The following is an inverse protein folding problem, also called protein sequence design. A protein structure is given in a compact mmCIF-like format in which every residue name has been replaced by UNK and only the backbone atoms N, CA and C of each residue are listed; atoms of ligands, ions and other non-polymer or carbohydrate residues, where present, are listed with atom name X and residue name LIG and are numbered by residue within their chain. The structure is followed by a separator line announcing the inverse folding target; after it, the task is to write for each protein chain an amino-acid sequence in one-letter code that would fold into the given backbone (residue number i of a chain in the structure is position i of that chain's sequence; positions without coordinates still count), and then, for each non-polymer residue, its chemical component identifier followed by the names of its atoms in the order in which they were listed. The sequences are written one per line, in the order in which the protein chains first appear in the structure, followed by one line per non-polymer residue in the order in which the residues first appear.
data_IF_108899253664
#
_entry.id   IF_108899253664
#
_cell.length_a   1.000
_cell.length_b   1.000
_cell.length_c   1.000
_cell.angle_alpha   90.00
_cell.angle_beta   90.00
_cell.angle_gamma   90.00
#
_symmetry.space_group_name_H-M   'P 1'
#
loop_
_entity.id
_entity.type
_entity.pdbx_description
1 polymer ?
#
# COMPACT_ATOMS: atom_id res chain seq x y z
N UNK A 1 4.49 -24.49 32.09
CA UNK A 1 3.45 -24.50 30.48
C UNK A 1 2.43 -23.46 31.15
N UNK A 2 2.75 -22.55 30.33
CA UNK A 2 1.54 -21.55 30.23
C UNK A 2 1.31 -21.84 29.02
N UNK A 3 -0.14 -21.20 28.97
CA UNK A 3 -0.99 -21.86 27.78
C UNK A 3 -0.74 -20.52 26.51
N UNK A 4 -0.07 -20.70 25.71
CA UNK A 4 0.08 -19.72 24.55
C UNK A 4 -1.76 -19.24 23.63
N UNK A 5 -2.14 -18.03 24.68
CA UNK A 5 -3.47 -17.75 23.91
C UNK A 5 -2.98 -17.22 22.55
N UNK A 6 -3.88 -17.87 21.65
CA UNK A 6 -3.89 -18.45 20.35
C UNK A 6 -4.62 -16.97 19.83
N UNK A 7 -3.90 -16.00 19.21
CA UNK A 7 -4.17 -14.65 18.99
C UNK A 7 -5.52 -14.88 17.90
N UNK A 8 -6.61 -15.07 18.55
CA UNK A 8 -8.25 -15.03 17.68
C UNK A 8 -7.50 -14.86 15.99
N UNK A 9 -7.77 -15.71 15.17
CA UNK A 9 -7.59 -15.29 13.76
C UNK A 9 -9.04 -15.12 13.94
N UNK A 10 -9.77 -14.33 13.86
CA UNK A 10 -10.97 -13.83 13.20
C UNK A 10 -11.03 -14.74 12.18
N UNK A 11 -12.05 -15.78 11.75
CA UNK A 11 -12.39 -16.70 10.84
C UNK A 11 -12.46 -15.75 9.54
N UNK A 12 -11.71 -15.16 8.66
CA UNK A 12 -12.48 -14.57 7.91
C UNK A 12 -13.61 -14.93 7.39
N UNK A 13 -14.74 -14.06 7.18
CA UNK A 13 -16.44 -14.49 7.27
C UNK A 13 -16.83 -14.26 6.05
N UNK A 14 -17.07 -15.41 5.14
CA UNK A 14 -17.27 -14.66 3.94
C UNK A 14 -18.96 -14.03 3.69
N UNK A 15 -19.48 -13.64 4.57
CA UNK A 15 -20.75 -13.08 5.36
C UNK A 15 -20.29 -11.24 4.97
N UNK A 16 -19.07 -11.25 5.80
CA UNK A 16 -18.61 -9.86 5.68
C UNK A 16 -18.25 -9.45 5.04
N UNK A 17 -17.14 -10.61 3.87
CA UNK A 17 -16.66 -10.07 2.50
C UNK A 17 -17.63 -9.36 1.86
N UNK A 18 -19.32 -10.59 1.40
CA UNK A 18 -20.16 -10.24 0.68
C UNK A 18 -20.74 -9.27 0.84
N UNK A 19 -21.20 -8.63 2.22
CA UNK A 19 -21.46 -7.47 2.68
C UNK A 19 -21.19 -6.42 2.30
N UNK A 20 -19.93 -6.33 2.37
CA UNK A 20 -18.63 -5.07 1.73
C UNK A 20 -18.70 -5.31 0.06
N UNK A 21 -18.41 -6.40 -0.36
CA UNK A 21 -18.48 -6.71 -1.99
C UNK A 21 -20.19 -6.14 -2.72
N UNK A 22 -21.43 -6.33 -1.80
CA UNK A 22 -22.53 -5.84 -2.16
C UNK A 22 -22.46 -4.09 -2.12
N UNK A 23 -21.91 -3.82 -0.63
CA UNK A 23 -22.12 -1.93 -0.64
C UNK A 23 -20.97 -1.70 -1.80
N UNK A 24 -19.46 -2.34 -2.17
CA UNK A 24 -19.29 -1.27 -3.34
C UNK A 24 -19.70 -1.54 -4.43
N UNK A 25 -20.16 -2.56 -4.97
CA UNK A 25 -20.77 -2.95 -6.22
C UNK A 25 -22.42 -2.35 -6.11
N UNK A 26 -23.22 -1.50 -5.38
CA UNK A 26 -24.30 -1.02 -5.39
C UNK A 26 -23.96 0.61 -5.27
N UNK A 27 -23.02 0.94 -4.59
CA UNK A 27 -22.70 1.97 -3.86
C UNK A 27 -22.25 3.25 -5.33
N UNK A 28 -22.80 4.23 -4.69
CA UNK A 28 -22.74 5.38 -6.12
C UNK A 28 -21.04 5.90 -6.01
N UNK A 29 -21.24 6.50 -7.54
CA UNK A 29 -19.39 6.38 -8.14
C UNK A 29 -19.91 8.35 -7.82
N UNK A 30 -18.35 8.68 -7.36
CA UNK A 30 -18.65 10.18 -7.38
C UNK A 30 -18.61 10.48 -8.99
N UNK A 31 -19.33 11.82 -9.21
CA UNK A 31 -19.38 12.46 -10.36
C UNK A 31 -18.07 12.14 -11.25
N UNK A 32 -16.97 12.37 -10.78
CA UNK A 32 -15.98 12.27 -11.59
C UNK A 32 -15.54 10.79 -12.39
N UNK A 33 -16.57 10.17 -11.91
CA UNK A 33 -16.19 8.26 -11.90
C UNK A 33 -17.52 7.92 -12.44
N UNK A 34 -18.49 8.57 -12.97
CA UNK A 34 -19.50 8.13 -13.92
C UNK A 34 -19.36 7.66 -14.92
N UNK A 35 -19.93 6.37 -14.85
CA UNK A 35 -19.50 5.13 -16.19
C UNK A 35 -20.56 5.80 -17.29
N UNK A 36 -21.72 6.64 -17.31
CA UNK A 36 -22.49 6.55 -18.45
C UNK A 36 -21.58 7.94 -19.00
N UNK A 37 -21.41 9.10 -18.04
CA UNK A 37 -20.29 9.86 -18.99
C UNK A 37 -18.66 9.42 -19.39
N UNK A 38 -18.36 8.52 -18.74
CA UNK A 38 -16.92 7.75 -18.97
C UNK A 38 -17.48 6.88 -20.62
N UNK A 39 -18.30 6.54 -20.85
CA UNK A 39 -18.73 5.42 -22.09
C UNK A 39 -19.16 6.15 -22.94
N UNK A 40 -19.53 7.42 -23.10
CA UNK A 40 -19.75 8.53 -23.89
C UNK A 40 -18.45 9.27 -24.56
N UNK A 41 -17.70 9.49 -23.53
CA UNK A 41 -16.38 10.16 -23.86
C UNK A 41 -15.32 8.93 -24.63
N UNK A 42 -15.45 7.69 -23.77
CA UNK A 42 -14.66 6.36 -24.98
C UNK A 42 -15.14 6.09 -26.25
N UNK A 43 -16.68 6.09 -26.57
CA UNK A 43 -17.12 6.02 -27.68
C UNK A 43 -16.54 7.22 -28.75
N UNK A 44 -17.00 8.52 -28.76
CA UNK A 44 -16.56 9.48 -29.13
C UNK A 44 -15.14 9.41 -29.61
N UNK A 45 -14.39 8.80 -28.80
CA UNK A 45 -12.67 8.90 -29.24
C UNK A 45 -12.47 7.29 -29.77
N UNK A 46 -12.71 6.48 -30.02
CA UNK A 46 -13.03 5.71 -30.53
C UNK A 46 -13.69 5.66 -31.80
N UNK A 47 -14.66 6.27 -31.96
CA UNK A 47 -14.94 6.79 -33.69
C UNK A 47 -14.26 7.71 -34.20
N UNK A 48 -13.82 8.45 -33.62
CA UNK A 48 -12.54 9.51 -34.15
C UNK A 48 -10.99 9.37 -34.26
N UNK A 49 -10.97 7.80 -33.45
CA UNK A 49 -9.61 6.88 -34.24
C UNK A 49 -9.75 6.33 -35.18
N UNK A 50 -11.34 5.67 -35.46
CA UNK A 50 -11.63 5.07 -36.59
C UNK A 50 -11.41 5.75 -37.80
N UNK A 51 -12.25 7.26 -38.02
CA UNK A 51 -12.46 7.85 -38.75
C UNK A 51 -11.15 8.29 -39.21
N UNK A 52 -10.03 8.70 -38.61
CA UNK A 52 -8.85 8.80 -38.93
C UNK A 52 -7.92 7.23 -39.67
N UNK A 53 -8.26 6.39 -38.73
CA UNK A 53 -7.35 5.08 -39.80
C UNK A 53 -7.90 4.76 -41.07
N UNK A 54 -9.40 5.44 -40.97
CA UNK A 54 -10.01 5.34 -42.81
C UNK A 54 -9.22 5.79 -43.41
N UNK A 55 -8.96 7.43 -43.34
CA UNK A 55 -8.21 8.30 -44.04
C UNK A 55 -7.14 7.71 -44.09
N UNK A 56 -6.02 7.66 -43.33
CA UNK A 56 -4.52 7.36 -43.16
C UNK A 56 -4.32 6.10 -44.26
N UNK A 57 -5.89 4.71 -44.24
CA UNK A 57 -5.67 3.67 -45.28
C UNK A 57 -5.69 4.01 -46.28
N UNK A 58 -5.84 4.74 -46.77
CA UNK A 58 -5.50 5.07 -48.78
C UNK A 58 -4.07 4.95 -48.86
N UNK A 59 -2.84 5.69 -47.73
CA UNK A 59 -1.55 6.03 -47.80
C UNK A 59 -0.59 4.91 -46.98
N UNK A 60 -1.15 4.85 -46.07
CA UNK A 60 -0.14 3.74 -44.87
C UNK A 60 -1.25 2.88 -44.61
N UNK A 61 -0.99 1.07 -44.72
CA UNK A 61 -2.40 0.58 -44.61
C UNK A 61 -1.82 -0.54 -42.93
N UNK A 62 -0.49 0.10 -42.38
CA UNK A 62 0.16 -0.43 -41.49
C UNK A 62 -0.23 0.08 -40.39
N UNK A 63 -0.46 1.68 -40.80
CA UNK A 63 -0.58 2.96 -39.50
C UNK A 63 -2.32 2.81 -39.57
N UNK A 64 -2.75 2.41 -40.44
CA UNK A 64 -4.34 1.95 -40.58
C UNK A 64 -4.25 1.73 -39.34
N UNK A 65 -4.42 -0.08 -39.57
CA UNK A 65 -4.25 -1.02 -38.83
C UNK A 65 -4.16 -0.95 -37.49
N UNK A 66 -2.77 -0.08 -36.91
CA UNK A 66 -2.37 0.36 -35.87
C UNK A 66 -3.54 1.28 -34.85
N UNK A 67 -4.02 1.85 -35.76
CA UNK A 67 -4.74 3.13 -35.58
C UNK A 67 -6.34 2.65 -35.08
N UNK A 68 -6.65 1.15 -35.54
CA UNK A 68 -8.27 0.70 -35.03
C UNK A 68 -8.27 -0.06 -34.29
N UNK A 69 -6.93 -1.24 -34.11
CA UNK A 69 -6.52 -1.35 -33.29
C UNK A 69 -6.43 -0.66 -31.84
N UNK A 70 -5.92 0.57 -31.72
CA UNK A 70 -6.38 1.92 -30.77
C UNK A 70 -8.04 1.58 -30.38
N UNK A 71 -8.44 1.98 -31.44
CA UNK A 71 -10.01 2.13 -31.72
C UNK A 71 -10.98 0.55 -31.04
N UNK A 72 -10.52 -0.60 -31.31
CA UNK A 72 -10.91 -1.65 -30.59
C UNK A 72 -10.53 -1.56 -29.65
N UNK A 73 -9.59 -1.22 -28.68
CA UNK A 73 -9.17 -1.75 -27.30
C UNK A 73 -10.39 -0.64 -26.69
N UNK A 74 -10.24 0.69 -27.24
CA UNK A 74 -11.30 1.75 -26.45
C UNK A 74 -12.78 0.82 -26.27
N UNK A 75 -13.23 0.05 -27.42
CA UNK A 75 -14.82 -0.06 -27.30
C UNK A 75 -14.53 -1.49 -26.63
N UNK A 76 -13.31 -2.40 -26.24
CA UNK A 76 -13.40 -3.13 -25.71
C UNK A 76 -13.58 -2.92 -24.08
N UNK A 77 -12.35 -1.96 -23.32
CA UNK A 77 -12.54 -1.00 -21.95
C UNK A 77 -14.18 -0.89 -21.78
N UNK A 78 -14.81 0.36 -22.93
CA UNK A 78 -15.84 0.52 -22.66
C UNK A 78 -16.80 -0.60 -22.38
N UNK A 79 -16.76 -1.71 -23.16
CA UNK A 79 -17.78 -2.69 -23.10
C UNK A 79 -17.86 -3.11 -21.76
N UNK A 80 -16.26 -3.78 -21.54
CA UNK A 80 -16.01 -4.68 -20.42
C UNK A 80 -16.91 -3.53 -19.11
N UNK A 81 -16.47 -2.03 -18.83
CA UNK A 81 -17.41 -1.20 -17.72
C UNK A 81 -18.76 -1.61 -17.63
N UNK A 82 -19.11 -1.62 -18.82
CA UNK A 82 -20.74 -1.56 -19.09
C UNK A 82 -21.28 -2.91 -18.92
N UNK A 83 -20.55 -3.85 -18.92
CA UNK A 83 -21.45 -5.14 -18.68
C UNK A 83 -21.94 -5.26 -17.69
N UNK A 84 -22.95 -5.96 -17.71
CA UNK A 84 -23.92 -6.05 -16.50
C UNK A 84 -23.82 -7.29 -15.59
N UNK A 85 -23.87 -7.67 -14.63
CA UNK A 85 -23.24 -8.70 -13.67
C UNK A 85 -24.78 -8.86 -12.86
N UNK A 86 -24.95 -10.08 -12.74
CA UNK A 86 -25.94 -10.31 -11.52
C UNK A 86 -25.66 -11.18 -10.21
N UNK A 87 -25.75 -10.63 -9.17
CA UNK A 87 -25.70 -12.00 -8.34
C UNK A 87 -26.92 -11.84 -7.54
N UNK A 88 -26.93 -13.36 -7.10
CA UNK A 88 -28.49 -13.90 -6.40
C UNK A 88 -27.93 -14.60 -4.87
N UNK A 89 -28.25 -13.65 -4.19
CA UNK A 89 -27.81 -14.61 -2.72
C UNK A 89 -29.54 -15.10 -1.89
N UNK A 90 -29.37 -15.98 -1.16
CA UNK A 90 -30.37 -16.55 -0.34
C UNK A 90 -31.86 -15.88 -0.26
N UNK A 91 -31.45 -14.36 -0.01
CA UNK A 91 -32.49 -13.40 0.33
C UNK A 91 -32.24 -12.46 -0.11
N UNK A 92 -31.90 -12.17 -1.40
CA UNK A 92 -31.48 -11.45 -2.33
C UNK A 92 -30.76 -11.45 -3.51
N UNK A 93 -31.18 -10.31 -4.61
CA UNK A 93 -30.65 -10.38 -5.84
C UNK A 93 -30.15 -9.04 -6.14
N UNK A 94 -29.24 -8.34 -6.72
CA UNK A 94 -28.74 -7.35 -7.00
C UNK A 94 -27.97 -7.26 -8.63
N UNK A 95 -28.37 -6.32 -9.13
CA UNK A 95 -27.25 -6.47 -10.48
C UNK A 95 -26.41 -4.82 -10.53
N UNK A 96 -25.21 -4.85 -11.43
CA UNK A 96 -24.45 -3.69 -11.05
C UNK A 96 -23.42 -3.99 -12.29
N UNK A 97 -22.96 -3.00 -13.18
CA UNK A 97 -22.05 -2.76 -14.06
C UNK A 97 -20.63 -3.35 -13.47
N UNK A 98 -19.84 -4.11 -13.89
CA UNK A 98 -18.54 -4.05 -13.74
C UNK A 98 -17.72 -2.88 -13.54
N UNK A 99 -17.74 -2.15 -14.23
CA UNK A 99 -16.95 -0.64 -14.01
C UNK A 99 -17.40 0.11 -12.78
N UNK A 100 -18.26 -0.41 -11.47
CA UNK A 100 -18.27 -0.18 -10.08
C UNK A 100 -17.38 -1.12 -9.65
N UNK A 101 -16.18 -1.68 -9.49
CA UNK A 101 -15.50 -2.49 -9.03
C UNK A 101 -13.93 -2.10 -9.30
N UNK A 102 -14.14 -0.98 -10.32
CA UNK A 102 -12.43 -0.44 -10.56
C UNK A 102 -12.64 0.93 -9.52
N UNK A 103 -11.17 1.01 -9.40
CA UNK A 103 -11.34 2.17 -8.60
C UNK A 103 -11.41 3.68 -8.82
N UNK A 104 -12.25 4.56 -8.39
CA UNK A 104 -12.74 5.73 -8.73
C UNK A 104 -11.61 6.78 -9.22
N UNK A 105 -10.30 6.64 -9.01
CA UNK A 105 -9.56 7.02 -9.71
C UNK A 105 -9.10 6.53 -10.94
N UNK A 106 -8.91 5.35 -11.17
CA UNK A 106 -8.79 4.81 -12.16
C UNK A 106 -9.34 5.46 -13.57
N UNK A 107 -11.01 5.29 -13.05
CA UNK A 107 -11.95 5.50 -14.31
C UNK A 107 -11.68 7.23 -14.01
N UNK A 108 -11.36 7.98 -12.94
CA UNK A 108 -11.64 10.03 -13.62
C UNK A 108 -10.06 9.91 -14.51
N UNK A 109 -8.93 8.86 -14.49
CA UNK A 109 -7.95 8.32 -15.17
C UNK A 109 -8.37 8.37 -16.69
N UNK A 110 -9.18 7.65 -16.83
CA UNK A 110 -9.45 6.84 -18.50
C UNK A 110 -10.06 8.16 -18.81
N UNK A 111 -11.39 8.83 -17.99
CA UNK A 111 -11.75 9.58 -18.18
C UNK A 111 -11.37 11.20 -18.91
N UNK A 112 -9.95 11.58 -18.04
CA UNK A 112 -9.25 12.92 -18.33
C UNK A 112 -8.63 11.98 -19.65
N UNK A 113 -7.83 11.23 -20.15
CA UNK A 113 -7.10 11.07 -21.08
C UNK A 113 -8.01 11.00 -22.12
N UNK A 114 -9.09 10.41 -22.05
CA UNK A 114 -9.92 10.13 -23.51
C UNK A 114 -10.40 11.90 -24.18
N UNK A 115 -10.71 12.75 -22.42
CA UNK A 115 -10.78 14.27 -23.22
C UNK A 115 -9.50 14.91 -23.69
N UNK A 116 -8.75 14.68 -23.16
CA UNK A 116 -7.52 15.30 -23.91
C UNK A 116 -7.05 14.88 -25.24
N UNK A 117 -7.21 13.09 -25.24
CA UNK A 117 -7.22 12.84 -26.50
C UNK A 117 -8.02 12.97 -27.83
N UNK A 118 -9.32 13.33 -27.46
CA UNK A 118 -10.81 14.04 -28.65
C UNK A 118 -10.37 15.14 -28.63
N UNK A 119 -9.71 16.14 -28.05
CA UNK A 119 -9.29 17.86 -27.57
C UNK A 119 -8.60 17.71 -28.89
N UNK A 120 -7.05 17.19 -28.68
CA UNK A 120 -5.82 16.91 -29.17
C UNK A 120 -6.17 16.29 -30.88
N UNK A 121 -7.62 15.57 -31.21
CA UNK A 121 -7.47 15.31 -32.37
C UNK A 121 -8.34 15.84 -33.30
N UNK A 122 -9.12 17.28 -32.44
CA UNK A 122 -9.29 18.54 -33.32
C UNK A 122 -8.53 19.16 -33.24
N UNK A 123 -7.62 19.40 -33.06
CA UNK A 123 -6.79 20.58 -33.07
C UNK A 123 -5.51 20.44 -33.87
N UNK A 124 -4.80 18.92 -34.09
CA UNK A 124 -3.31 19.01 -34.39
C UNK A 124 -3.14 18.52 -35.79
N UNK A 125 -2.24 18.63 -36.35
CA UNK A 125 -2.33 17.76 -37.42
C UNK A 125 -2.01 16.71 -37.53
N UNK A 126 -2.18 15.21 -38.69
CA UNK A 126 -2.55 14.09 -38.70
C UNK A 126 -1.08 13.84 -38.23
N UNK A 127 0.21 14.04 -38.73
CA UNK A 127 1.45 13.33 -38.14
C UNK A 127 1.45 12.87 -36.41
N UNK A 128 1.20 14.40 -35.54
CA UNK A 128 0.95 14.68 -34.06
C UNK A 128 0.00 13.92 -33.47
N UNK A 129 -1.18 13.50 -34.65
CA UNK A 129 -2.60 13.27 -34.12
C UNK A 129 -2.30 11.71 -33.93
N UNK A 130 -1.45 11.00 -35.12
CA UNK A 130 -1.14 9.84 -35.20
C UNK A 130 -0.15 9.00 -33.78
N UNK A 131 0.88 10.18 -33.45
CA UNK A 131 1.87 10.16 -32.51
C UNK A 131 1.00 9.68 -31.27
N UNK A 132 -0.12 10.88 -31.00
CA UNK A 132 -0.52 11.13 -29.60
C UNK A 132 -1.56 9.68 -29.64
N UNK A 133 -2.20 9.20 -30.54
CA UNK A 133 -3.33 8.28 -30.52
C UNK A 133 -2.14 6.84 -29.87
N UNK A 134 -1.12 6.74 -30.20
CA UNK A 134 -0.21 5.42 -30.44
C UNK A 134 -0.07 5.42 -28.74
N UNK A 135 0.49 6.75 -28.29
CA UNK A 135 0.79 7.20 -26.88
C UNK A 135 -0.39 6.63 -25.81
N UNK A 136 -1.79 6.90 -26.18
CA UNK A 136 -3.18 7.10 -25.74
C UNK A 136 -3.13 5.49 -25.76
N UNK A 137 -2.96 4.75 -27.03
CA UNK A 137 -3.17 3.45 -26.91
C UNK A 137 -2.33 2.44 -25.84
N UNK A 138 -0.94 3.00 -25.67
CA UNK A 138 -0.11 2.54 -24.89
C UNK A 138 -0.44 2.59 -23.11
N UNK A 139 -1.24 4.01 -23.19
CA UNK A 139 -1.61 4.23 -21.78
C UNK A 139 -3.37 3.35 -21.47
N UNK A 140 -3.87 3.17 -22.41
CA UNK A 140 -4.84 2.24 -22.04
C UNK A 140 -4.22 0.75 -21.95
N UNK A 141 -3.30 -0.04 -22.94
CA UNK A 141 -3.02 -0.81 -22.05
C UNK A 141 -2.32 -1.47 -20.74
N UNK A 142 -1.61 -0.23 -20.28
CA UNK A 142 -0.96 0.12 -19.19
C UNK A 142 -2.39 -0.25 -17.62
N UNK A 143 -3.53 0.75 -18.25
CA UNK A 143 -4.32 1.02 -17.48
C UNK A 143 -5.23 0.01 -17.44
N UNK A 144 -5.33 -0.80 -18.70
CA UNK A 144 -6.24 -2.08 -18.38
C UNK A 144 -4.89 -3.23 -17.32
N UNK A 145 -4.23 -3.24 -17.18
CA UNK A 145 -3.67 -3.92 -16.02
C UNK A 145 -3.54 -3.21 -14.95
N UNK A 146 -3.57 -1.90 -14.61
CA UNK A 146 -3.46 -1.19 -13.20
C UNK A 146 -5.31 -1.00 -13.17
N UNK A 147 -6.03 -1.01 -13.67
CA UNK A 147 -7.55 -1.03 -13.39
C UNK A 147 -8.26 -1.93 -13.25
N UNK A 148 -8.30 -2.88 -14.38
CA UNK A 148 -9.30 -3.76 -14.88
C UNK A 148 -8.54 -5.35 -13.92
N UNK A 149 -7.75 -5.40 -14.27
CA UNK A 149 -7.03 -6.57 -13.63
C UNK A 149 -7.45 -6.90 -12.15
N UNK A 150 -7.51 -5.69 -11.10
CA UNK A 150 -7.66 -5.47 -9.52
C UNK A 150 -8.66 -5.73 -9.76
N UNK A 151 -9.63 -5.30 -10.50
CA UNK A 151 -11.02 -5.50 -10.30
C UNK A 151 -11.82 -7.05 -10.43
N UNK A 152 -11.02 -7.60 -11.80
CA UNK A 152 -11.23 -8.96 -11.78
C UNK A 152 -10.89 -9.84 -10.85
N UNK A 153 -9.65 -9.55 -9.99
CA UNK A 153 -9.11 -10.13 -8.68
C UNK A 153 -10.33 -10.00 -7.37
N UNK A 154 -10.91 -9.00 -7.63
CA UNK A 154 -11.54 -9.02 -6.18
C UNK A 154 -12.92 -9.72 -6.91
N UNK A 155 -13.88 -9.15 -8.29
CA UNK A 155 -14.87 -9.88 -8.48
C UNK A 155 -14.49 -11.72 -8.20
N UNK A 156 -13.17 -12.63 -8.83
CA UNK A 156 -12.85 -13.86 -8.60
C UNK A 156 -13.27 -14.19 -6.99
N UNK A 157 -12.57 -12.74 -6.16
CA UNK A 157 -12.23 -13.01 -5.06
C UNK A 157 -14.01 -13.42 -4.08
N UNK A 158 -15.12 -12.60 -4.81
CA UNK A 158 -16.42 -12.37 -4.39
C UNK A 158 -16.97 -13.45 -5.02
N UNK A 159 -16.80 -13.83 -6.00
CA UNK A 159 -17.66 -15.25 -6.32
C UNK A 159 -17.36 -16.46 -5.56
N UNK A 160 -16.26 -16.59 -4.96
CA UNK A 160 -15.76 -17.25 -4.28
C UNK A 160 -16.13 -17.65 -2.80
N UNK A 161 -16.52 -16.49 -2.52
CA UNK A 161 -17.46 -16.04 -1.06
C UNK A 161 -18.52 -16.02 -0.85
N UNK A 162 -19.26 -15.73 -2.38
CA UNK A 162 -21.08 -15.89 -2.75
C UNK A 162 -21.07 -17.58 -2.44
N UNK A 163 -20.00 -18.42 -3.23
CA UNK A 163 -20.61 -20.04 -3.41
C UNK A 163 -20.51 -20.64 -1.83
N UNK A 164 -19.69 -19.87 -1.40
CA UNK A 164 -19.82 -20.46 0.54
C UNK A 164 -21.02 -20.02 1.17
N UNK A 165 -21.91 -19.10 0.49
CA UNK A 165 -22.88 -19.00 1.59
C UNK A 165 -24.50 -19.42 0.50
N UNK A 166 -23.89 -20.10 -0.61
CA UNK A 166 -24.63 -21.23 -1.25
C UNK A 166 -25.21 -19.68 -2.60
N UNK A 167 -24.62 -18.47 -2.56
CA UNK A 167 -25.23 -18.07 -4.06
C UNK A 167 -24.48 -18.38 -5.21
N UNK A 168 -25.47 -17.56 -6.39
CA UNK A 168 -24.92 -18.11 -7.22
C UNK A 168 -24.41 -16.58 -8.09
N UNK A 169 -23.96 -16.45 -9.49
CA UNK A 169 -23.09 -15.68 -9.91
C UNK A 169 -23.72 -15.48 -11.72
N UNK A 170 -24.25 -14.61 -12.19
CA UNK A 170 -24.06 -14.79 -13.47
C UNK A 170 -22.84 -13.76 -14.67
N UNK A 171 -21.85 -14.63 -15.11
CA UNK A 171 -20.94 -13.59 -15.72
C UNK A 171 -20.98 -13.86 -16.74
N UNK A 172 -20.88 -12.25 -17.64
CA UNK A 172 -20.69 -12.94 -18.91
C UNK A 172 -19.56 -13.28 -19.48
N UNK A 173 -19.63 -13.95 -20.83
CA UNK A 173 -18.32 -14.70 -21.46
C UNK A 173 -16.98 -13.67 -21.21
N UNK A 174 -17.05 -11.94 -21.60
CA UNK A 174 -16.10 -11.26 -21.43
C UNK A 174 -15.63 -11.03 -20.16
N UNK A 175 -16.13 -10.93 -18.93
CA UNK A 175 -15.82 -10.75 -17.68
C UNK A 175 -15.34 -12.20 -17.57
N UNK A 176 -15.73 -13.32 -18.06
CA UNK A 176 -14.82 -14.74 -17.14
C UNK A 176 -13.18 -14.52 -18.16
N UNK A 177 -13.67 -13.98 -19.24
CA UNK A 177 -12.33 -13.92 -20.12
C UNK A 177 -11.07 -13.22 -19.29
N UNK A 178 -11.59 -12.13 -18.80
CA UNK A 178 -10.30 -11.09 -17.90
C UNK A 178 -10.29 -11.73 -16.55
N UNK A 179 -11.37 -12.46 -15.89
CA UNK A 179 -10.70 -13.24 -14.78
C UNK A 179 -9.73 -14.16 -15.12
N UNK A 180 -10.11 -14.65 -15.90
CA UNK A 180 -9.04 -16.24 -16.65
C UNK A 180 -7.62 -15.36 -16.90
N UNK A 181 -7.89 -13.86 -18.10
CA UNK A 181 -6.30 -13.76 -18.27
C UNK A 181 -5.78 -13.24 -16.80
N UNK A 182 -6.10 -12.58 -15.80
CA UNK A 182 -5.83 -12.15 -14.87
C UNK A 182 -5.04 -13.38 -14.10
N UNK A 183 -5.68 -14.17 -13.80
CA UNK A 183 -5.39 -15.48 -13.27
C UNK A 183 -3.87 -16.01 -13.57
N UNK A 184 -4.25 -16.35 -15.34
CA UNK A 184 -3.15 -16.72 -15.69
C UNK A 184 -2.08 -15.97 -15.88
N UNK A 185 -2.13 -14.47 -15.88
CA UNK A 185 -1.03 -14.00 -16.10
C UNK A 185 -0.67 -13.50 -14.45
N UNK A 186 -1.09 -14.08 -13.04
CA UNK A 186 -0.23 -13.76 -11.92
C UNK A 186 0.26 -15.23 -11.76
N UNK A 187 -0.04 -16.16 -12.38
CA UNK A 187 0.13 -17.60 -12.45
C UNK A 187 1.84 -17.16 -13.38
N UNK A 188 2.05 -16.65 -14.41
CA UNK A 188 2.95 -16.46 -14.88
C UNK A 188 4.06 -15.95 -14.27
N UNK A 189 3.98 -14.53 -12.91
CA UNK A 189 4.23 -13.76 -12.40
C UNK A 189 5.00 -14.36 -11.18
N UNK A 190 3.81 -15.19 -10.55
CA UNK A 190 4.51 -15.92 -9.64
C UNK A 190 5.87 -17.34 -10.06
N UNK A 191 5.74 -17.66 -11.23
CA UNK A 191 6.56 -18.70 -12.30
C UNK A 191 7.69 -18.29 -12.13
N UNK A 192 7.58 -16.91 -12.47
CA UNK A 192 8.75 -15.85 -13.22
C UNK A 192 9.94 -15.50 -11.73
N UNK A 193 8.54 -15.12 -10.97
CA UNK A 193 9.42 -14.59 -9.40
C UNK A 193 10.23 -15.94 -8.77
N UNK A 194 9.17 -17.33 -9.51
CA UNK A 194 9.75 -18.62 -8.37
C UNK A 194 10.92 -19.10 -9.17
N UNK A 195 11.33 -18.97 -10.24
CA UNK A 195 12.29 -19.16 -11.50
C UNK A 195 13.43 -18.29 -11.06
N UNK A 196 12.98 -17.27 -10.47
CA UNK A 196 14.18 -16.18 -9.88
C UNK A 196 14.27 -16.62 -8.44
N UNK A 197 13.64 -16.99 -7.67
CA UNK A 197 14.23 -17.81 -6.48
C UNK A 197 14.70 -19.03 -6.07
N UNK A 198 14.25 -19.87 -7.21
CA UNK A 198 15.18 -21.09 -7.52
C UNK A 198 16.00 -20.81 -7.88
N UNK A 199 17.00 -19.80 -8.63
CA UNK A 199 18.48 -19.83 -8.85
C UNK A 199 19.17 -19.24 -8.05
N UNK A 200 20.19 -19.74 -7.89
CA UNK A 200 21.73 -18.76 -6.83
C UNK A 200 21.42 -17.69 -6.74
N UNK A 201 21.26 -17.22 -8.28
CA UNK A 201 21.10 -15.66 -7.94
C UNK A 201 19.64 -15.01 -7.29
N UNK A 202 18.79 -15.84 -6.69
CA UNK A 202 17.77 -15.35 -5.87
C UNK A 202 17.74 -15.06 -4.41
N UNK A 203 18.49 -16.43 -4.43
CA UNK A 203 19.49 -16.47 -2.67
C UNK A 203 20.73 -15.34 -2.48
N UNK A 204 21.30 -15.08 -3.56
CA UNK A 204 22.09 -13.50 -3.18
C UNK A 204 21.55 -12.68 -3.38
N UNK A 205 20.16 -12.34 -4.23
CA UNK A 205 19.54 -11.22 -4.14
C UNK A 205 18.75 -10.48 -3.21
N UNK A 206 18.00 -11.79 -1.88
CA UNK A 206 17.54 -11.71 -0.81
C UNK A 206 18.20 -11.70 0.43
N UNK A 207 19.49 -12.34 0.54
CA UNK A 207 20.31 -12.25 1.08
C UNK A 207 20.93 -10.64 1.23
N UNK A 208 20.87 -9.39 -0.46
CA UNK A 208 21.45 -8.46 -0.08
C UNK A 208 20.41 -7.83 0.07
N UNK A 209 18.98 -7.84 -0.32
CA UNK A 209 18.03 -7.07 0.36
C UNK A 209 17.75 -7.23 1.87
N UNK A 210 17.79 -7.91 2.33
CA UNK A 210 18.07 -7.99 3.75
C UNK A 210 19.07 -7.20 4.59
N UNK A 211 20.43 -7.08 3.99
CA UNK A 211 21.45 -6.21 4.49
C UNK A 211 20.80 -5.26 4.18
N UNK A 212 20.47 -4.55 3.14
CA UNK A 212 20.15 -3.36 2.71
C UNK A 212 19.34 -2.67 3.42
N UNK A 213 17.95 -3.52 4.16
CA UNK A 213 17.09 -3.07 5.05
C UNK A 213 17.50 -2.85 6.86
N UNK A 214 18.38 -4.02 6.81
CA UNK A 214 19.24 -3.81 8.07
C UNK A 214 20.39 -2.99 8.11
N UNK A 215 20.82 -1.80 6.96
CA UNK A 215 21.39 -1.16 7.35
C UNK A 215 20.57 0.29 7.48
N UNK A 216 19.60 0.32 6.24
CA UNK A 216 18.51 1.21 6.70
C UNK A 216 18.06 1.70 7.74
N UNK A 217 17.51 0.31 8.46
CA UNK A 217 16.88 0.59 10.11
C UNK A 217 18.30 0.76 10.78
N UNK A 218 19.42 0.35 10.67
CA UNK A 218 20.20 1.08 11.94
C UNK A 218 20.71 2.35 11.61
N UNK A 219 20.71 3.24 10.70
CA UNK A 219 20.70 4.56 10.02
C UNK A 219 19.49 5.16 10.58
N UNK A 220 18.48 4.42 10.57
CA UNK A 220 17.21 4.93 11.25
C UNK A 220 17.32 5.28 12.58
N UNK A 221 17.97 4.01 13.29
CA UNK A 221 18.32 4.03 14.47
C UNK A 221 19.23 4.86 15.49
N UNK A 222 20.32 5.62 14.26
CA UNK A 222 21.45 6.14 14.62
C UNK A 222 20.64 7.51 14.55
N UNK A 223 19.95 7.90 13.87
CA UNK A 223 19.08 9.28 13.26
C UNK A 223 18.03 9.41 14.68
N UNK A 224 16.91 8.70 14.56
CA UNK A 224 16.61 8.85 16.08
C UNK A 224 17.12 9.15 17.69
N UNK A 225 18.39 7.93 17.85
CA UNK A 225 18.93 8.61 18.67
C UNK A 225 19.75 9.88 18.81
N UNK A 226 20.31 10.24 17.52
CA UNK A 226 20.92 11.89 17.70
C UNK A 226 19.67 13.04 18.05
N UNK A 227 18.80 12.03 17.37
CA UNK A 227 16.97 13.13 17.47
C UNK A 227 17.18 13.35 19.43
N UNK A 228 17.31 12.02 20.06
CA UNK A 228 16.73 12.19 21.64
C UNK A 228 18.52 12.92 22.13
N UNK A 229 19.22 13.06 21.70
CA UNK A 229 20.44 13.88 21.77
C UNK A 229 19.76 14.97 22.40
N UNK A 230 19.55 15.66 20.43
CA UNK A 230 19.03 16.62 20.40
C UNK A 230 17.90 17.80 21.28
N UNK A 231 16.86 16.30 21.63
CA UNK A 231 15.71 17.01 22.50
C UNK A 231 15.99 17.05 24.07
N UNK A 232 16.53 16.35 24.53
CA UNK A 232 17.68 16.25 25.54
C UNK A 232 18.58 18.11 25.79
N UNK A 233 19.36 17.87 24.47
CA UNK A 233 19.77 19.18 24.56
C UNK A 233 19.14 20.55 24.89
N UNK A 234 18.19 20.74 24.20
CA UNK A 234 17.48 21.67 23.93
C UNK A 234 16.78 21.70 24.83
N UNK A 235 15.82 20.59 25.87
CA UNK A 235 15.56 20.96 26.70
C UNK A 235 15.91 21.22 28.02
N UNK A 236 17.37 20.43 28.04
CA UNK A 236 18.75 21.96 28.87
C UNK A 236 18.80 22.70 28.95
N UNK A 237 19.06 23.07 27.48
CA UNK A 237 19.63 24.32 26.76
C UNK A 237 19.46 25.05 26.33
N UNK A 238 17.72 25.11 26.28
CA UNK A 238 16.98 26.40 26.20
C UNK A 238 16.37 27.51 27.59
N UNK A 239 16.89 26.38 28.29
CA UNK A 239 16.31 27.39 30.17
C UNK A 239 17.97 27.67 29.99
N UNK A 240 19.15 27.12 29.90
CA UNK A 240 20.22 27.64 30.15
C UNK A 240 20.66 29.18 29.58
N UNK A 241 20.04 29.10 28.56
CA UNK A 241 19.98 30.25 27.59
C UNK A 241 19.15 31.27 27.45
N UNK A 242 18.16 30.76 27.68
CA UNK A 242 17.09 31.80 28.29
C UNK A 242 17.42 32.30 29.69
N UNK A 243 18.15 32.00 30.59
CA UNK A 243 19.00 32.34 31.79
C UNK A 243 20.21 33.30 31.37
N UNK A 244 20.64 33.01 30.39
CA UNK A 244 22.13 33.46 30.14
C UNK A 244 21.58 35.10 29.64
N UNK A 245 20.85 35.19 29.26
CA UNK A 245 20.27 36.40 28.46
C UNK A 245 19.82 37.71 29.55
N UNK A 246 20.32 38.43 29.96
CA UNK A 246 20.07 39.61 30.75
C UNK A 246 18.85 40.69 30.20
N UNK A 247 17.80 40.30 29.90
CA UNK A 247 16.67 40.68 29.68
C UNK A 247 15.71 41.17 30.75
N UNK A 248 15.30 42.62 31.23
CA UNK A 248 14.81 42.85 32.26
C UNK A 248 12.97 41.74 32.57
N UNK A 249 12.47 41.20 31.26
CA UNK A 249 11.45 40.80 31.33
C UNK A 249 11.88 39.36 32.19
N UNK A 250 13.11 38.79 31.88
CA UNK A 250 13.32 37.12 32.39
C UNK A 250 13.94 37.24 33.58
N UNK A 251 14.36 38.25 34.40
CA UNK A 251 14.97 38.49 35.65
C UNK A 251 13.82 38.72 36.52
N UNK A 252 12.85 38.71 36.25
CA UNK A 252 11.22 38.82 36.66
C UNK A 252 10.53 36.84 36.90
N UNK A 253 11.44 36.16 36.15
CA UNK A 253 10.30 35.01 36.17
C UNK A 253 11.78 34.05 37.04
N UNK A 254 11.52 34.21 38.13
CA UNK A 254 12.82 33.99 38.93
C UNK A 254 11.99 33.08 40.30
N UNK A 255 10.25 33.53 40.51
CA UNK A 255 9.31 33.02 40.85
C UNK A 255 9.01 32.14 40.76
N UNK A 256 7.85 31.28 41.55
CA UNK A 256 6.99 30.36 41.54
C UNK A 256 6.54 29.84 39.80
N UNK A 257 6.27 31.05 38.91
CA UNK A 257 5.54 31.37 37.78
C UNK A 257 6.73 30.50 36.51
N UNK A 258 8.02 31.26 36.88
CA UNK A 258 8.91 30.50 36.48
C UNK A 258 9.35 29.20 36.37
N UNK A 259 9.27 28.88 37.28
CA UNK A 259 8.85 27.40 37.56
C UNK A 259 8.06 26.21 36.90
N UNK A 260 6.71 26.69 36.64
CA UNK A 260 5.70 26.56 35.78
C UNK A 260 5.77 26.41 34.60
N UNK A 261 6.81 27.60 33.86
CA UNK A 261 6.56 27.66 32.36
C UNK A 261 8.03 26.31 32.00
N UNK A 262 9.19 26.07 32.77
CA UNK A 262 10.10 25.36 32.57
C UNK A 262 9.71 24.22 32.90
N UNK A 263 8.97 24.01 33.75
CA UNK A 263 8.10 22.57 33.39
C UNK A 263 6.68 22.30 32.24
N UNK A 264 6.31 23.28 31.98
CA UNK A 264 5.62 23.21 30.62
C UNK A 264 6.35 23.22 29.23
N UNK A 265 8.00 23.55 29.29
CA UNK A 265 8.40 23.69 28.02
C UNK A 265 9.14 21.87 28.55
N UNK A 266 9.89 21.80 29.51
CA UNK A 266 10.76 20.44 29.26
C UNK A 266 9.58 19.28 29.83
N UNK A 267 8.91 19.51 30.00
CA UNK A 267 7.99 17.68 30.16
C UNK A 267 7.55 17.31 28.61
N UNK A 268 7.08 18.76 27.85
CA UNK A 268 7.02 17.74 26.65
C UNK A 268 7.75 17.24 25.58
N UNK A 269 9.42 18.30 25.95
CA UNK A 269 10.39 17.72 25.52
C UNK A 269 11.46 16.59 25.98
N UNK A 270 11.11 16.49 27.01
CA UNK A 270 11.48 14.89 28.07
C UNK A 270 10.29 13.84 27.34
N UNK A 271 8.95 13.93 26.93
CA UNK A 271 8.45 13.15 26.24
C UNK A 271 8.34 12.77 25.27
N UNK A 272 8.75 13.77 24.22
CA UNK A 272 9.27 13.51 22.88
C UNK A 272 10.78 12.77 22.69
N UNK A 273 11.74 13.00 23.83
CA UNK A 273 12.70 12.67 23.53
C UNK A 273 12.54 10.94 24.41
N UNK A 274 11.51 10.29 24.94
CA UNK A 274 11.13 9.33 25.27
C UNK A 274 10.91 8.58 24.43
N UNK A 275 9.98 9.47 23.43
CA UNK A 275 9.25 8.53 22.21
C UNK A 275 10.09 7.99 21.23
N UNK A 276 11.30 9.47 20.93
CA UNK A 276 12.44 9.35 19.96
C UNK A 276 13.38 7.75 20.17
N UNK A 277 13.35 7.59 21.54
CA UNK A 277 14.46 6.59 22.10
C UNK A 277 13.15 5.54 21.68
N UNK A 278 12.57 5.42 22.15
CA UNK A 278 11.36 3.87 21.39
C UNK A 278 11.72 3.22 20.41
N UNK A 279 11.06 4.64 19.27
CA UNK A 279 11.22 4.32 17.88
C UNK A 279 13.38 4.02 17.48
N UNK A 280 13.75 4.46 18.27
CA UNK A 280 15.21 3.96 17.98
C UNK A 280 15.43 2.56 18.31
N UNK A 281 14.93 2.48 19.38
CA UNK A 281 15.09 0.85 20.04
C UNK A 281 14.15 -0.06 18.98
N UNK A 282 12.89 0.14 18.40
CA UNK A 282 11.85 -0.51 17.15
C UNK A 282 13.14 -0.74 16.42
N UNK A 283 13.28 0.39 15.24
CA UNK A 283 14.74 0.32 14.38
C UNK A 283 15.58 -0.90 14.81
N UNK A 284 16.53 -0.72 15.91
CA UNK A 284 17.59 -1.72 16.52
C UNK A 284 17.34 -3.17 16.73
N UNK A 285 16.03 -3.52 16.88
CA UNK A 285 15.14 -4.53 17.06
C UNK A 285 15.51 -5.09 15.70
N UNK A 286 14.53 -4.26 14.74
CA UNK A 286 14.28 -4.47 13.46
C UNK A 286 15.64 -5.08 12.95
N UNK A 287 16.80 -4.41 12.81
CA UNK A 287 17.92 -4.54 12.22
C UNK A 287 18.72 -5.54 12.76
N UNK A 288 18.67 -5.97 14.14
CA UNK A 288 19.32 -7.62 14.59
C UNK A 288 18.68 -8.35 14.25
N UNK A 289 17.10 -8.21 13.83
CA UNK A 289 16.46 -9.12 13.08
C UNK A 289 16.87 -9.89 11.53
N UNK A 290 16.87 -8.89 11.02
CA UNK A 290 17.20 -8.87 9.79
C UNK A 290 18.81 -9.36 9.38
N UNK A 291 19.99 -9.10 10.64
CA UNK A 291 20.89 -9.99 10.42
C UNK A 291 20.56 -11.02 10.37
N UNK A 292 19.70 -11.88 11.66
CA UNK A 292 19.50 -13.27 12.01
C UNK A 292 19.22 -13.65 10.74
N UNK A 293 17.89 -13.19 10.18
CA UNK A 293 17.49 -14.04 8.58
C UNK A 293 18.50 -13.83 7.57
N UNK A 294 19.39 -13.03 7.77
CA UNK A 294 20.14 -13.38 6.43
C UNK A 294 22.04 -13.97 7.17
N UNK A 295 21.80 -14.32 8.11
CA UNK A 295 22.65 -15.47 8.62
C UNK A 295 22.25 -16.75 8.42
N UNK A 296 20.56 -17.04 8.52
CA UNK A 296 19.94 -18.24 8.10
C UNK A 296 19.75 -18.42 6.94
N UNK A 297 19.31 -17.22 6.49
CA UNK A 297 19.57 -17.71 4.56
C UNK A 297 21.22 -18.13 4.04
N UNK A 298 21.97 -17.37 4.78
CA UNK A 298 23.29 -17.65 4.12
C UNK A 298 23.79 -18.97 4.19
N UNK A 299 23.09 -19.33 5.63
CA UNK A 299 23.91 -21.01 6.59
C UNK A 299 22.95 -21.81 5.50
N UNK A 300 21.73 -21.77 5.70
CA UNK A 300 20.87 -22.53 4.83
C UNK A 300 21.42 -23.62 3.12
N UNK A 301 21.87 -22.12 2.65
CA UNK A 301 22.53 -22.56 1.69
C UNK A 301 23.81 -23.76 1.24
N UNK A 302 24.57 -23.38 2.29
CA UNK A 302 26.05 -24.21 2.80
C UNK A 302 25.30 -25.41 3.16
N UNK A 303 24.16 -25.58 4.53
CA UNK A 303 23.59 -27.14 4.72
C UNK A 303 22.45 -27.64 3.68
N UNK A 304 22.34 -27.16 2.84
CA UNK A 304 21.20 -28.01 1.39
C UNK A 304 21.67 -28.16 0.14
N UNK A 305 23.18 -27.88 0.19
CA UNK A 305 24.14 -28.26 -0.90
C UNK A 305 24.10 -29.67 -0.85
N UNK A 306 24.29 -30.03 0.66
CA UNK A 306 24.56 -31.82 0.78
C UNK A 306 23.36 -32.89 0.57
N UNK A 307 21.81 -32.04 0.37
CA UNK A 307 20.92 -32.60 0.80
C UNK A 307 20.22 -33.27 -0.38
N UNK A 308 19.41 -34.19 -1.09
CA UNK A 308 18.84 -34.83 -1.94
C UNK A 308 17.74 -33.54 -2.45
N UNK A 309 17.11 -33.47 -3.38
CA UNK A 309 16.63 -32.67 -4.22
C UNK A 309 15.23 -31.79 -3.23
N UNK A 310 14.65 -33.30 -3.02
CA UNK A 310 13.48 -33.38 -2.75
C UNK A 310 13.37 -32.83 -0.92
N UNK A 311 14.34 -33.49 -0.54
CA UNK A 311 14.63 -32.69 1.03
C UNK A 311 14.90 -31.49 1.18
N UNK A 312 15.86 -30.79 0.20
CA UNK A 312 16.39 -29.51 -0.08
C UNK A 312 15.37 -28.55 -0.09
N UNK A 313 14.21 -28.97 -0.73
CA UNK A 313 12.82 -28.47 -1.42
C UNK A 313 11.93 -28.07 0.21
N UNK A 314 11.90 -29.00 0.84
CA UNK A 314 11.27 -29.57 2.03
C UNK A 314 11.93 -28.25 2.96
N UNK A 315 13.15 -28.21 2.93
CA UNK A 315 13.93 -27.25 4.19
C UNK A 315 13.45 -25.98 3.60
N UNK A 316 13.94 -25.38 2.06
CA UNK A 316 13.13 -24.12 1.63
C UNK A 316 12.09 -23.88 1.97
N UNK A 317 11.14 -24.91 1.83
CA UNK A 317 9.54 -24.32 2.15
C UNK A 317 9.06 -24.25 3.38
N UNK A 318 10.09 -24.66 4.51
CA UNK A 318 9.95 -24.74 5.82
C UNK A 318 10.19 -23.52 6.29
N UNK A 319 12.07 -23.28 5.62
CA UNK A 319 12.44 -21.57 5.85
C UNK A 319 11.33 -20.36 5.60
N UNK A 320 10.79 -20.64 4.17
CA UNK A 320 10.04 -19.69 3.52
C UNK A 320 8.88 -19.62 4.46
N UNK A 321 8.08 -20.58 4.87
CA UNK A 321 6.85 -20.50 5.69
C UNK A 321 7.44 -19.96 7.00
N UNK A 322 8.66 -20.16 7.50
CA UNK A 322 9.04 -19.18 9.03
C UNK A 322 9.76 -17.78 8.68
N UNK A 323 10.10 -17.54 7.48
CA UNK A 323 10.42 -16.25 7.07
C UNK A 323 8.87 -15.59 6.76
N UNK A 324 8.57 -15.93 6.51
CA UNK A 324 6.96 -14.84 5.42
C UNK A 324 6.10 -15.09 6.25
N UNK A 325 5.35 -16.26 7.13
CA UNK A 325 4.42 -16.60 7.72
C UNK A 325 4.14 -16.29 9.54
N UNK A 326 5.59 -16.58 10.08
CA UNK A 326 5.63 -16.56 11.21
C UNK A 326 6.82 -16.48 11.69
N UNK A 327 7.52 -14.97 11.32
CA UNK A 327 8.61 -14.58 11.56
C UNK A 327 8.95 -14.81 13.10
N UNK A 328 8.27 -15.03 13.76
CA UNK A 328 8.75 -15.40 15.45
C UNK A 328 9.15 -14.02 15.98
N UNK A 329 8.22 -12.71 15.51
CA UNK A 329 7.92 -11.75 16.75
C UNK A 329 7.87 -12.37 17.81
N UNK A 330 8.18 -12.95 18.78
CA UNK A 330 8.67 -12.39 20.25
C UNK A 330 8.75 -11.31 20.63
N UNK A 331 7.92 -9.85 20.48
CA UNK A 331 8.10 -8.89 20.72
C UNK A 331 8.13 -9.13 22.49
N UNK A 332 9.59 -9.54 22.56
CA UNK A 332 10.41 -10.01 23.62
C UNK A 332 10.03 -8.10 24.97
N UNK A 333 10.09 -7.47 24.25
CA UNK A 333 9.30 -6.46 25.44
C UNK A 333 8.09 -5.66 24.26
N UNK A 334 7.12 -6.24 24.29
CA UNK A 334 6.01 -5.09 25.05
C UNK A 334 6.53 -4.16 25.48
N UNK A 335 6.69 -3.29 25.66
CA UNK A 335 7.60 -2.07 26.33
C UNK A 335 6.48 -1.52 26.93
N UNK A 336 6.97 -2.44 28.31
CA UNK A 336 5.96 -1.84 29.57
C UNK A 336 6.46 -0.88 29.87
N UNK A 337 4.87 0.10 29.19
CA UNK A 337 5.53 2.12 29.69
C UNK A 337 5.34 2.04 30.90
N UNK A 338 5.43 0.86 31.75
CA UNK A 338 5.83 0.99 33.00
C UNK A 338 6.59 1.27 33.76
N UNK A 339 8.22 1.68 33.15
CA UNK A 339 9.22 1.87 33.80
C UNK A 339 9.11 3.46 32.86
N UNK A 340 8.18 4.19 33.75
CA UNK A 340 8.62 6.09 33.85
C UNK A 340 9.73 5.78 35.04
N UNK A 341 10.21 6.07 34.35
CA UNK A 341 11.40 6.51 36.29
C UNK A 341 10.70 6.69 37.50
N UNK A 342 11.06 6.36 38.65
CA UNK A 342 10.60 6.45 39.47
C UNK A 342 10.69 7.86 40.18
N UNK A 343 11.70 8.25 39.49
CA UNK A 343 12.37 9.95 40.15
C UNK A 343 11.24 10.81 38.81
N UNK A 344 10.59 10.22 38.05
CA UNK A 344 9.69 11.08 37.03
C UNK A 344 8.52 10.85 37.78
N UNK A 345 7.93 10.10 37.81
CA UNK A 345 6.97 9.98 38.62
C UNK A 345 6.53 11.05 40.29
N UNK A 346 8.04 10.38 40.99
CA UNK A 346 8.13 11.23 42.11
C UNK A 346 7.90 12.95 41.46
N UNK A 347 8.64 13.59 40.59
CA UNK A 347 8.77 14.48 40.49
C UNK A 347 7.22 15.04 39.71
N UNK A 348 6.65 14.68 38.57
CA UNK A 348 5.31 14.56 38.48
C UNK A 348 4.19 15.03 39.93
N UNK A 349 4.42 14.36 40.63
CA UNK A 349 4.26 13.98 42.19
C UNK A 349 4.18 15.67 42.92
N UNK A 350 5.40 15.87 43.26
CA UNK A 350 6.23 17.14 43.73
C UNK A 350 5.50 18.54 43.12
N UNK A 351 5.39 18.14 41.70
CA UNK A 351 4.62 19.31 40.53
C UNK A 351 2.87 19.42 40.64
N UNK A 352 2.40 18.27 40.96
CA UNK A 352 0.93 18.71 41.63
C UNK A 352 0.85 18.99 42.93
N UNK A 353 1.84 18.63 43.89
CA UNK A 353 1.49 19.33 45.20
C UNK A 353 1.76 20.80 45.15
N UNK A 354 2.95 21.03 44.53
CA UNK A 354 3.24 22.93 44.09
C UNK A 354 1.87 23.22 43.39
N UNK A 355 1.15 22.58 42.43
CA UNK A 355 0.06 23.35 41.77
C UNK A 355 -0.76 23.76 43.00
N UNK A 356 -0.97 22.92 43.55
CA UNK A 356 -2.25 22.75 44.35
C UNK A 356 -2.05 23.44 46.04
N UNK A 357 -1.01 23.81 46.12
CA UNK A 357 -0.85 25.07 47.06
C UNK A 357 -1.29 26.00 46.52
N UNK A 358 -2.38 26.50 46.69
CA UNK A 358 -3.24 27.41 46.51
C UNK A 358 -2.29 28.88 47.09
N UNK A 359 -2.36 30.03 46.54
CA UNK A 359 -1.84 31.29 46.29
C UNK A 359 -2.38 31.98 48.05
N UNK A 360 -1.88 32.48 49.49
CA UNK A 360 -2.28 32.59 50.48
C UNK A 360 -1.98 34.12 50.01
#
# INVERSE_FOLDING_TARGET
MESESSADYEPYEPARFVSEFHRKATGDLPPSANLGTISNETTTVADRIQAIADRVSARDSYRAASLREVAVKVRSIRDLLNEELSVDLPDRSFAFLFGKLVAPRELSSLRSQSEITQSYIGTSTDSKVIAHIRDFGDFLSDWRVNALNPAAEYLRSAIVAIEKVRGSTNLPPKVMDLITESAVRRLNQNVALSDRATTAAGQQGLAKAFVEASEKSKNGAIAWTIGVFACVAAGIGLPIWALSIDGPILAHMTGSPGIVARILIGLPTLALAAYCGHIAAQHRETARHMDILTAQLNSVGAYSNELPDEKRLELLMLLGKRTFSDPGFVLRDKGNLTYVPDDALELLKKLSELLSRKPG
#
